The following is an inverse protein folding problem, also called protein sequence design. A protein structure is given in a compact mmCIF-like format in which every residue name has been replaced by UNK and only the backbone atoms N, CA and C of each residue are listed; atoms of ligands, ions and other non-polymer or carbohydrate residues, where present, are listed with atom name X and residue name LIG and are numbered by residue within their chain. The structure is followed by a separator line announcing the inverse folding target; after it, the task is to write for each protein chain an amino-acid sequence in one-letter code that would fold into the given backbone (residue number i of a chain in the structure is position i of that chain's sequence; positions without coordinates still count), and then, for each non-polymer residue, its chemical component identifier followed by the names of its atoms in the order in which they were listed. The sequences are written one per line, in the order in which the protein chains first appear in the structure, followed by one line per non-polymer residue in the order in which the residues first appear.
data_IF_555877284972
#
_entry.id   IF_555877284972
#
_cell.length_a   1.000
_cell.length_b   1.000
_cell.length_c   1.000
_cell.angle_alpha   90.00
_cell.angle_beta   90.00
_cell.angle_gamma   90.00
#
_symmetry.space_group_name_H-M   'P 1'
#
loop_
_entity.id
_entity.type
_entity.pdbx_description
1 polymer ?
#
# COMPACT_ATOMS: atom_id res chain seq x y z
N UNK A 1 5.92 -18.29 6.07
CA UNK A 1 5.15 -17.90 7.11
C UNK A 1 4.98 -17.05 7.70
N UNK A 2 3.89 -16.03 7.36
CA UNK A 2 3.85 -14.62 8.06
C UNK A 2 2.37 -14.24 8.92
N UNK A 3 3.43 -13.43 10.26
CA UNK A 3 2.50 -13.38 11.60
C UNK A 3 2.42 -11.99 11.67
N UNK A 4 1.48 -10.83 11.52
CA UNK A 4 1.52 -9.78 12.18
C UNK A 4 1.94 -9.76 13.77
N UNK A 5 2.37 -9.02 14.05
CA UNK A 5 3.18 -9.10 15.82
C UNK A 5 2.23 -7.55 15.92
N UNK A 6 2.50 -6.61 15.70
CA UNK A 6 1.73 -5.43 15.60
C UNK A 6 1.40 -4.81 14.53
N UNK A 7 0.05 -4.42 14.19
CA UNK A 7 -1.11 -3.99 12.51
C UNK A 7 -0.51 -2.47 12.60
N UNK A 8 -0.48 -2.12 11.67
CA UNK A 8 -0.43 -0.64 11.75
C UNK A 8 -1.95 0.15 12.00
N UNK A 9 -1.19 1.31 12.47
CA UNK A 9 -2.18 2.46 13.74
C UNK A 9 -3.09 2.52 12.74
N UNK A 10 -3.14 3.09 11.44
CA UNK A 10 -4.24 3.33 10.31
C UNK A 10 -3.99 2.88 9.18
N UNK A 11 -5.17 2.40 8.50
CA UNK A 11 -4.97 1.91 7.06
C UNK A 11 -5.14 3.12 5.74
N UNK A 12 -5.85 4.45 6.66
CA UNK A 12 -6.09 5.56 5.18
C UNK A 12 -5.03 5.64 4.50
N UNK A 13 -4.94 5.88 3.44
CA UNK A 13 -3.61 6.64 2.86
C UNK A 13 -3.78 8.10 2.22
N UNK A 14 -4.42 8.01 3.31
CA UNK A 14 -4.70 10.37 3.21
C UNK A 14 -5.64 10.61 4.40
N UNK A 15 -5.51 11.75 4.11
CA UNK A 15 -6.42 12.60 5.43
C UNK A 15 -7.75 13.05 5.15
N UNK A 16 -8.81 13.81 5.01
CA UNK A 16 -10.24 14.91 4.38
C UNK A 16 -9.72 16.04 4.20
N UNK A 17 -8.39 16.69 5.52
CA UNK A 17 -8.03 17.60 4.42
C UNK A 17 -6.87 17.74 3.21
N UNK A 18 -6.23 16.92 3.67
CA UNK A 18 -5.27 16.63 2.18
C UNK A 18 -6.27 16.54 0.71
N UNK A 19 -7.39 15.53 0.94
CA UNK A 19 -8.38 15.35 0.03
C UNK A 19 -9.36 16.40 -0.15
N UNK A 20 -9.45 17.35 0.61
CA UNK A 20 -10.39 18.26 0.41
C UNK A 20 -9.14 19.72 -0.59
N UNK A 21 -8.38 19.86 0.11
CA UNK A 21 -7.53 20.60 -0.82
C UNK A 21 -7.31 20.32 -1.95
N UNK A 22 -7.07 19.23 -2.88
CA UNK A 22 -6.88 18.30 -4.17
C UNK A 22 -7.84 18.42 -4.89
N UNK A 23 -9.13 18.08 -3.85
CA UNK A 23 -10.59 17.99 -4.96
C UNK A 23 -11.27 19.37 -4.69
N UNK A 24 -10.67 20.63 -4.31
CA UNK A 24 -11.29 22.19 -4.55
C UNK A 24 -12.71 21.82 -3.45
N UNK A 25 -12.97 21.08 -2.50
CA UNK A 25 -13.99 21.02 -1.39
C UNK A 25 -13.63 21.87 -0.72
N UNK A 26 -15.12 22.65 -0.22
CA UNK A 26 -15.28 23.60 0.79
C UNK A 26 -15.26 23.00 2.16
N UNK A 27 -15.14 23.60 3.03
CA UNK A 27 -15.01 23.24 4.42
C UNK A 27 -16.63 22.48 5.42
N UNK A 28 -17.13 22.11 4.19
CA UNK A 28 -18.73 21.37 4.84
C UNK A 28 -18.46 20.24 5.24
N UNK A 29 -19.04 20.29 6.65
CA UNK A 29 -19.08 18.99 7.12
C UNK A 29 -19.91 17.82 6.76
N UNK A 30 -20.71 18.27 6.51
CA UNK A 30 -21.74 16.92 5.53
C UNK A 30 -20.53 16.42 4.78
N UNK A 31 -20.30 16.94 3.99
CA UNK A 31 -19.27 16.82 2.29
C UNK A 31 -17.79 15.71 3.41
N UNK A 32 -17.31 16.91 4.23
CA UNK A 32 -16.51 15.69 5.24
C UNK A 32 -16.55 14.34 5.52
N UNK A 33 -17.53 13.92 6.00
CA UNK A 33 -18.14 12.96 6.59
C UNK A 33 -18.44 12.12 5.82
N UNK A 34 -18.65 12.14 4.54
CA UNK A 34 -18.89 11.24 2.89
C UNK A 34 -17.54 11.12 3.00
N UNK A 35 -16.63 12.26 2.67
CA UNK A 35 -15.56 12.18 1.77
C UNK A 35 -14.58 11.13 3.09
N UNK A 36 -14.63 11.17 4.08
CA UNK A 36 -14.22 10.06 5.26
C UNK A 36 -14.50 8.63 4.77
N UNK A 37 -15.76 8.27 4.75
CA UNK A 37 -16.18 6.82 4.37
C UNK A 37 -15.86 6.43 2.85
N UNK A 38 -15.36 7.22 1.76
CA UNK A 38 -14.91 7.42 0.05
C UNK A 38 -13.59 6.83 0.37
N UNK A 39 -12.59 7.86 1.58
CA UNK A 39 -11.53 7.91 1.69
C UNK A 39 -10.87 6.28 2.35
N UNK A 40 -12.24 5.79 2.99
CA UNK A 40 -11.81 4.24 3.67
C UNK A 40 -12.06 3.20 3.11
N UNK A 41 -12.91 3.47 2.11
CA UNK A 41 -13.33 2.78 0.52
C UNK A 41 -12.32 2.28 -0.42
N UNK A 42 -12.06 3.84 -0.47
CA UNK A 42 -10.57 3.73 -1.60
C UNK A 42 -9.35 3.12 -1.01
N UNK A 43 -9.17 3.04 0.14
CA UNK A 43 -7.60 2.70 0.47
C UNK A 43 -7.80 1.28 0.45
N UNK A 44 -8.64 0.78 1.21
CA UNK A 44 -9.20 -0.75 0.93
C UNK A 44 -8.88 -1.44 -0.54
N UNK A 45 -9.71 -0.98 -1.40
CA UNK A 45 -9.69 -1.23 -2.42
C UNK A 45 -8.30 -1.59 -2.95
N UNK A 46 -7.14 0.16 -3.18
CA UNK A 46 -6.08 0.05 -3.60
C UNK A 46 -5.17 -0.80 -2.56
N UNK A 47 -5.56 -1.27 -1.78
CA UNK A 47 -4.38 -2.33 -0.55
C UNK A 47 -4.45 -3.64 -1.20
N UNK A 48 -6.27 -3.81 -1.32
CA UNK A 48 -6.34 -4.92 -2.36
C UNK A 48 -6.40 -5.36 -3.39
N UNK A 49 -6.11 -4.26 -4.46
CA UNK A 49 -5.27 -4.16 -5.86
C UNK A 49 -4.02 -4.52 -6.00
N UNK A 50 -3.21 -4.18 -5.28
CA UNK A 50 -1.99 -3.55 -4.85
C UNK A 50 -1.63 -5.65 -3.81
N UNK A 51 -2.48 -5.90 -2.84
CA UNK A 51 -2.00 -7.21 -2.34
C UNK A 51 -1.42 -6.98 -1.58
N UNK A 52 -1.31 -5.76 -0.67
CA UNK A 52 -0.43 -5.36 0.58
C UNK A 52 -0.93 -4.38 0.92
N UNK A 53 -1.19 -4.55 2.27
CA UNK A 53 -1.44 -3.20 2.83
C UNK A 53 0.17 -2.09 2.83
N UNK A 54 -0.42 -0.88 3.22
CA UNK A 54 1.28 0.21 2.86
C UNK A 54 1.14 0.43 4.40
N UNK A 55 0.71 0.47 5.47
CA UNK A 55 0.64 1.34 6.67
C UNK A 55 2.24 0.51 7.59
N UNK A 56 2.26 0.97 8.47
CA UNK A 56 3.83 0.58 9.04
C UNK A 56 2.91 -0.46 9.97
N UNK A 57 3.71 -2.12 10.11
CA UNK A 57 3.72 -3.17 10.59
C UNK A 57 4.59 -3.46 11.35
N UNK A 58 4.55 -4.20 12.51
CA UNK A 58 5.13 -5.39 13.14
C UNK A 58 5.37 -6.90 12.84
N UNK A 59 6.15 -7.13 11.70
CA UNK A 59 5.86 -8.76 11.14
C UNK A 59 7.14 -9.52 11.88
N UNK A 60 6.19 -11.14 11.63
CA UNK A 60 7.20 -11.70 12.25
C UNK A 60 6.85 -12.97 10.78
N UNK A 61 8.30 -12.87 10.20
CA UNK A 61 8.46 -13.79 9.23
C UNK A 61 9.33 -15.00 9.25
N UNK A 62 9.07 -16.44 8.75
CA UNK A 62 9.91 -17.33 8.65
C UNK A 62 10.75 -17.68 7.04
N UNK A 63 11.71 -17.54 7.10
CA UNK A 63 12.12 -17.38 5.96
C UNK A 63 12.09 -18.39 5.25
N UNK A 64 11.21 -17.96 4.05
CA UNK A 64 10.95 -19.04 2.65
C UNK A 64 11.71 -18.40 1.49
N UNK A 65 13.31 -18.88 1.27
CA UNK A 65 13.97 -17.94 0.11
C UNK A 65 14.28 -19.27 -0.16
N UNK A 66 15.06 -18.85 -1.44
CA UNK A 66 16.28 -19.36 -1.83
C UNK A 66 17.54 -19.23 -1.25
N UNK A 67 17.87 -20.52 -0.63
CA UNK A 67 19.39 -20.91 -0.45
C UNK A 67 20.40 -19.62 -0.56
N UNK A 68 20.41 -18.98 -1.84
CA UNK A 68 21.57 -18.33 -2.74
C UNK A 68 21.11 -16.97 -2.81
N UNK A 69 19.97 -16.70 -2.73
CA UNK A 69 19.52 -15.25 -3.49
C UNK A 69 18.97 -14.17 -2.40
N UNK A 70 18.94 -15.27 -0.90
CA UNK A 70 18.34 -14.26 0.07
C UNK A 70 17.17 -14.24 0.66
N UNK A 71 16.60 -14.07 1.80
CA UNK A 71 15.60 -13.74 2.16
C UNK A 71 14.66 -12.88 1.51
N UNK A 72 13.57 -12.50 0.79
CA UNK A 72 12.64 -12.03 0.10
C UNK A 72 11.94 -11.10 1.68
N UNK A 73 11.56 -10.25 2.01
CA UNK A 73 10.35 -9.83 2.79
C UNK A 73 9.37 -9.96 1.93
N UNK A 74 8.16 -9.96 3.27
CA UNK A 74 7.18 -10.14 2.36
C UNK A 74 6.24 -8.72 2.44
N UNK A 75 7.06 -7.81 3.41
CA UNK A 75 5.85 -6.58 3.33
C UNK A 75 7.32 -5.53 3.13
N UNK A 76 7.47 -4.62 2.19
CA UNK A 76 8.14 -3.48 1.49
C UNK A 76 7.74 -2.21 1.63
N UNK A 77 8.53 -1.43 1.84
CA UNK A 77 9.77 -1.15 2.01
C UNK A 77 9.80 -1.55 3.91
N UNK A 78 10.77 -2.26 3.81
CA UNK A 78 11.76 -2.20 5.26
C UNK A 78 12.34 -1.30 6.48
N UNK A 79 11.69 -0.82 7.37
CA UNK A 79 12.49 -0.14 8.19
C UNK A 79 13.53 -0.23 9.05
N UNK A 80 13.07 -1.14 9.72
CA UNK A 80 14.25 -1.81 10.93
C UNK A 80 14.18 -3.17 11.21
N UNK A 81 14.73 -4.01 11.23
CA UNK A 81 15.17 -5.42 11.63
C UNK A 81 14.96 -4.99 13.18
N UNK A 82 14.42 -5.88 13.96
CA UNK A 82 14.21 -6.31 15.34
C UNK A 82 15.14 -6.92 15.88
N UNK A 83 14.97 -8.07 15.05
CA UNK A 83 15.59 -9.19 15.41
C UNK A 83 16.10 -10.65 14.12
N UNK A 84 16.68 -11.46 13.93
CA UNK A 84 16.77 -12.67 13.15
C UNK A 84 17.38 -13.58 13.86
N UNK A 85 16.97 -14.60 13.69
CA UNK A 85 17.18 -15.68 14.31
C UNK A 85 17.13 -17.22 13.64
N UNK A 86 18.33 -17.95 14.39
CA UNK A 86 18.08 -19.16 13.28
C UNK A 86 17.93 -20.47 15.04
N UNK A 87 16.78 -21.20 14.75
CA UNK A 87 16.49 -22.12 15.67
C UNK A 87 16.28 -20.66 17.07
N UNK A 88 17.48 -21.36 18.18
CA UNK A 88 16.97 -20.72 19.14
C UNK A 88 18.14 -20.02 19.51
N UNK A 89 19.03 -19.62 18.46
CA UNK A 89 20.58 -18.77 18.33
C UNK A 89 19.85 -17.26 17.64
N UNK A 90 20.09 -16.04 18.38
CA UNK A 90 19.68 -14.66 17.34
C UNK A 90 21.23 -14.63 16.76
N UNK A 91 21.13 -13.96 15.86
CA UNK A 91 22.63 -13.53 14.79
C UNK A 91 22.39 -12.06 15.22
N UNK A 92 23.78 -11.74 14.99
CA UNK A 92 23.95 -10.21 15.02
C UNK A 92 23.75 -9.43 14.16
N UNK A 93 23.72 -8.32 14.14
CA UNK A 93 23.39 -7.20 13.01
C UNK A 93 24.73 -7.42 12.12
N UNK A 94 25.92 -7.88 12.08
CA UNK A 94 26.86 -8.22 11.47
C UNK A 94 26.71 -9.51 10.98
N UNK A 95 25.94 -10.06 11.20
CA UNK A 95 26.02 -11.63 10.43
C UNK A 95 24.73 -11.45 9.52
N UNK A 96 24.16 -10.30 8.74
CA UNK A 96 23.48 -10.02 8.10
C UNK A 96 23.43 -8.89 7.49
N UNK A 97 22.61 -8.33 6.67
CA UNK A 97 22.68 -7.23 5.20
C UNK A 97 21.26 -7.41 4.70
N UNK A 98 21.00 -6.22 4.46
CA UNK A 98 19.91 -6.12 3.49
C UNK A 98 19.94 -5.11 1.85
N UNK A 99 20.20 -6.76 1.40
CA UNK A 99 20.30 -6.09 -0.69
C UNK A 99 19.42 -5.49 -0.11
N UNK A 100 19.59 -3.80 -1.13
CA UNK A 100 18.73 -2.82 -1.48
C UNK A 100 18.65 -2.52 -2.87
N UNK A 101 19.10 -3.80 -3.41
CA UNK A 101 18.65 -3.53 -4.86
C UNK A 101 17.45 -4.67 -5.21
N UNK A 102 17.76 -5.80 -4.36
CA UNK A 102 17.18 -7.06 -4.44
C UNK A 102 15.55 -7.27 -3.61
N UNK A 103 16.03 -6.32 -2.18
CA UNK A 103 14.56 -6.14 -0.92
C UNK A 103 15.17 -7.40 -0.10
N UNK A 104 16.36 -8.25 -0.16
CA UNK A 104 16.56 -9.25 0.27
C UNK A 104 17.17 -9.16 1.56
N UNK A 105 17.03 -10.10 2.43
CA UNK A 105 17.80 -10.47 3.91
C UNK A 105 19.19 -11.40 3.36
N UNK A 106 20.18 -10.96 3.19
CA UNK A 106 21.17 -11.57 2.80
C UNK A 106 22.34 -12.11 4.32
N UNK A 107 22.57 -13.66 4.45
CA UNK A 107 23.88 -13.58 5.33
C UNK A 107 25.08 -13.55 5.34
N UNK A 108 25.56 -12.74 5.82
CA UNK A 108 27.03 -12.54 5.89
C UNK A 108 27.60 -13.33 7.04
N UNK A 109 29.13 -13.41 6.48
CA UNK A 109 30.05 -14.63 6.80
C UNK A 109 31.27 -14.08 7.55
N UNK A 110 32.27 -14.22 8.14
CA UNK A 110 33.61 -13.35 8.31
C UNK A 110 34.39 -12.78 7.26
N UNK A 111 34.66 -11.81 6.78
CA UNK A 111 35.54 -10.60 6.00
C UNK A 111 34.00 -10.23 4.67
N UNK A 112 32.99 -10.27 5.48
CA UNK A 112 31.76 -9.42 4.41
C UNK A 112 31.56 -10.70 3.47
N UNK A 113 31.57 -11.99 3.39
CA UNK A 113 31.40 -13.06 2.47
C UNK A 113 29.52 -13.41 2.16
N UNK A 114 28.90 -13.09 1.32
CA UNK A 114 27.95 -13.55 1.24
C UNK A 114 27.42 -15.26 1.97
N UNK A 115 27.31 -15.67 2.59
CA UNK A 115 26.49 -16.80 2.81
C UNK A 115 25.45 -17.74 2.48
N UNK A 116 25.09 -18.45 1.98
CA UNK A 116 23.58 -19.23 1.82
C UNK A 116 23.04 -19.48 3.21
N UNK A 117 21.87 -19.51 3.21
CA UNK A 117 20.96 -19.63 4.14
C UNK A 117 20.88 -21.01 4.63
N UNK A 118 21.67 -22.01 5.03
CA UNK A 118 21.14 -23.81 5.55
C UNK A 118 19.68 -23.64 6.27
N UNK A 119 19.65 -22.86 6.87
CA UNK A 119 18.45 -22.94 7.72
C UNK A 119 17.11 -21.11 7.40
N UNK A 120 16.44 -21.83 7.22
CA UNK A 120 15.22 -20.91 7.48
C UNK A 120 15.26 -19.62 8.32
N UNK A 121 15.54 -18.62 8.93
CA UNK A 121 15.79 -17.45 10.14
C UNK A 121 14.28 -17.22 10.30
N UNK A 122 14.20 -17.14 11.43
CA UNK A 122 12.75 -16.14 11.64
C UNK A 122 13.35 -14.36 12.49
N UNK A 123 12.65 -14.03 11.25
CA UNK A 123 12.91 -12.34 11.19
C UNK A 123 11.76 -11.75 12.11
N UNK A 124 11.91 -10.75 12.64
CA UNK A 124 10.70 -9.80 12.98
C UNK A 124 11.51 -8.35 13.09
N UNK A 125 10.71 -7.49 12.37
CA UNK A 125 11.12 -6.51 11.39
C UNK A 125 9.83 -5.82 11.13
N UNK A 126 9.80 -4.30 11.31
CA UNK A 126 8.65 -3.43 10.91
C UNK A 126 9.12 -3.00 9.69
N UNK A 127 7.95 -2.59 8.55
CA UNK A 127 7.98 -2.25 7.50
C UNK A 127 6.39 -2.04 6.62
N UNK A 128 6.76 -1.19 5.72
CA UNK A 128 5.16 0.09 5.55
C UNK A 128 6.16 1.46 5.42
N UNK A 129 5.26 1.98 4.77
CA UNK A 129 5.21 3.68 5.09
C UNK A 129 4.28 4.27 5.89
N UNK A 130 4.70 5.11 6.62
CA UNK A 130 3.95 6.00 7.44
C UNK A 130 3.03 7.08 6.97
N UNK A 131 1.66 6.61 7.15
CA UNK A 131 0.45 7.26 6.64
C UNK A 131 0.52 8.41 6.99
N UNK A 132 -0.17 9.71 6.17
CA UNK A 132 -0.59 11.12 6.55
C UNK A 132 -1.33 11.14 7.60
N UNK A 133 -2.14 10.23 8.04
CA UNK A 133 -2.74 9.99 9.21
C UNK A 133 -2.31 10.07 10.82
N UNK A 134 -0.84 9.17 10.39
CA UNK A 134 0.29 9.18 11.64
C UNK A 134 1.12 10.01 11.30
N UNK A 135 1.29 10.75 10.56
CA UNK A 135 2.10 12.04 10.94
C UNK A 135 2.20 12.86 9.52
N UNK A 136 2.07 14.20 9.41
CA UNK A 136 2.12 15.14 8.34
C UNK A 136 3.24 14.78 7.63
N UNK A 137 4.71 14.72 7.97
CA UNK A 137 5.08 14.24 7.04
C UNK A 137 5.70 12.10 6.73
N UNK A 138 4.78 11.73 6.08
CA UNK A 138 4.32 10.78 5.67
C UNK A 138 5.30 10.39 5.02
N UNK A 139 6.20 9.24 4.77
CA UNK A 139 7.28 9.10 3.60
C UNK A 139 6.16 7.85 2.54
N UNK A 140 4.65 7.82 2.78
CA UNK A 140 3.84 7.17 1.59
C UNK A 140 4.46 8.03 0.07
N UNK A 141 4.60 7.50 -0.83
CA UNK A 141 4.25 7.78 -2.19
C UNK A 141 3.24 8.53 -2.96
N UNK A 142 3.94 9.90 -2.91
CA UNK A 142 2.87 10.69 -3.80
C UNK A 142 1.60 10.42 -4.36
N UNK A 143 2.17 9.33 -5.63
CA UNK A 143 1.08 8.56 -6.64
C UNK A 143 -0.17 7.86 -5.81
N UNK A 144 0.34 7.01 -4.52
CA UNK A 144 -0.48 6.32 -3.92
C UNK A 144 -1.15 6.85 -3.19
N UNK A 145 -0.75 8.12 -2.66
CA UNK A 145 -2.10 9.05 -1.64
C UNK A 145 -2.82 9.68 -3.02
N UNK A 146 -2.11 9.95 -4.08
CA UNK A 146 -3.30 10.57 -5.36
C UNK A 146 -3.98 9.89 -5.95
N UNK A 147 -3.68 8.30 -5.83
CA UNK A 147 -4.74 7.34 -6.18
C UNK A 147 -5.99 7.15 -5.61
N UNK A 148 -5.50 7.35 -4.30
CA UNK A 148 -6.93 7.50 -2.98
C UNK A 148 -7.66 8.29 -3.05
N UNK A 149 -6.73 10.07 -2.85
CA UNK A 149 -8.03 10.80 -3.47
C UNK A 149 -8.75 10.99 -4.54
N UNK A 150 -8.20 10.46 -5.72
CA UNK A 150 -8.92 10.45 -6.92
C UNK A 150 -9.95 9.32 -6.81
N UNK A 151 -9.64 8.07 -6.27
CA UNK A 151 -10.72 7.48 -6.34
C UNK A 151 -12.01 8.00 -5.22
N UNK A 152 -11.35 8.26 -4.18
CA UNK A 152 -12.53 9.04 -3.16
C UNK A 152 -13.31 10.11 -3.65
N UNK A 153 -12.59 10.71 -4.59
CA UNK A 153 -13.65 11.82 -5.33
C UNK A 153 -14.24 11.06 -6.47
N UNK A 154 -14.05 10.22 -7.10
CA UNK A 154 -14.63 9.37 -8.13
C UNK A 154 -16.12 8.79 -7.32
N UNK A 155 -16.12 8.08 -6.17
CA UNK A 155 -17.25 7.68 -5.33
C UNK A 155 -18.58 9.00 -5.01
N UNK A 156 -17.56 10.10 -4.22
CA UNK A 156 -18.29 11.04 -4.44
C UNK A 156 -18.65 11.78 -4.90
N UNK A 157 -18.46 12.24 -6.50
CA UNK A 157 -19.02 12.68 -7.54
C UNK A 157 -19.79 11.59 -8.23
N UNK A 158 -20.33 10.15 -7.75
CA UNK A 158 -21.18 9.02 -8.09
C UNK A 158 -22.26 9.08 -7.22
N UNK A 159 -22.11 9.47 -6.02
CA UNK A 159 -23.51 9.34 -5.00
C UNK A 159 -24.31 10.21 -5.20
N UNK A 160 -25.25 9.92 -5.09
CA UNK A 160 -27.01 10.19 -5.74
C UNK A 160 -27.37 10.20 -7.13
N UNK A 161 -26.34 9.44 -8.00
CA UNK A 161 -26.33 9.42 -9.65
C UNK A 161 -26.89 8.33 -9.69
N UNK A 162 -27.70 7.97 -10.76
CA UNK A 162 -27.99 6.41 -10.97
C UNK A 162 -26.78 5.81 -11.61
N UNK A 163 -26.48 4.87 -11.01
CA UNK A 163 -25.19 3.78 -11.74
C UNK A 163 -25.24 3.55 -13.12
N UNK A 164 -26.47 2.96 -13.73
CA UNK A 164 -26.70 2.77 -14.90
C UNK A 164 -26.95 4.26 -15.69
N UNK A 165 -26.77 5.33 -15.71
CA UNK A 165 -27.25 6.00 -16.52
C UNK A 165 -25.80 5.92 -17.35
N UNK A 166 -25.62 6.19 -18.75
CA UNK A 166 -24.09 6.45 -19.50
C UNK A 166 -24.44 7.46 -20.24
N UNK A 167 -25.37 7.84 -20.51
CA UNK A 167 -24.98 9.41 -20.99
C UNK A 167 -27.13 10.20 -20.72
N UNK A 168 -26.52 11.40 -20.54
CA UNK A 168 -28.33 12.24 -20.46
C UNK A 168 -28.04 13.04 -21.22
N UNK A 169 -28.60 13.69 -22.20
CA UNK A 169 -29.18 14.53 -23.00
C UNK A 169 -30.12 14.99 -23.08
N UNK A 170 -29.98 16.80 -22.95
CA UNK A 170 -31.43 17.44 -22.47
C UNK A 170 -31.36 18.27 -23.61
N UNK A 171 -32.08 18.37 -24.66
CA UNK A 171 -32.01 19.35 -26.05
C UNK A 171 -32.04 20.53 -25.86
N UNK A 172 -30.76 21.08 -26.34
CA UNK A 172 -30.71 22.94 -26.39
C UNK A 172 -29.93 23.42 -25.28
N UNK A 173 -29.99 22.54 -23.82
CA UNK A 173 -29.49 22.53 -22.25
C UNK A 173 -28.01 22.33 -22.08
N UNK A 174 -27.93 20.56 -22.45
CA UNK A 174 -26.70 20.14 -21.75
C UNK A 174 -26.76 18.27 -22.58
N UNK A 175 -24.91 18.25 -22.23
CA UNK A 175 -25.32 16.67 -23.15
C UNK A 175 -24.06 16.03 -22.41
N UNK A 176 -24.01 14.76 -21.66
CA UNK A 176 -23.50 14.77 -20.63
C UNK A 176 -22.84 12.79 -20.56
N UNK A 177 -21.90 12.25 -21.28
CA UNK A 177 -21.65 10.94 -21.28
C UNK A 177 -20.68 10.73 -20.26
N UNK A 178 -20.70 9.39 -19.32
CA UNK A 178 -20.20 9.11 -18.25
C UNK A 178 -18.97 7.85 -18.86
N UNK A 179 -18.04 7.56 -17.71
CA UNK A 179 -17.36 6.42 -17.72
C UNK A 179 -18.00 5.39 -17.57
N UNK A 180 -18.37 4.50 -18.11
CA UNK A 180 -18.63 2.90 -17.17
C UNK A 180 -17.79 2.05 -17.64
N UNK A 181 -16.91 1.05 -16.59
CA UNK A 181 -15.68 -0.01 -16.71
C UNK A 181 -16.40 -0.79 -17.70
N UNK A 182 -15.38 -1.44 -18.46
CA UNK A 182 -16.38 -2.29 -19.32
C UNK A 182 -16.54 -3.64 -19.05
N UNK A 183 -16.75 -4.66 -19.00
CA UNK A 183 -16.35 -6.00 -18.83
C UNK A 183 -14.98 -6.46 -18.56
N UNK A 184 -14.30 -6.27 -19.64
CA UNK A 184 -12.73 -6.28 -19.27
C UNK A 184 -11.69 -5.26 -18.51
N UNK A 185 -12.85 -4.18 -17.80
CA UNK A 185 -11.81 -3.68 -16.91
C UNK A 185 -11.86 -3.90 -15.59
N UNK A 186 -10.66 -3.69 -15.26
CA UNK A 186 -10.41 -4.04 -13.41
C UNK A 186 -11.37 -2.57 -13.06
N UNK A 187 -11.62 -3.03 -11.74
CA UNK A 187 -12.79 -2.02 -10.83
C UNK A 187 -12.13 -0.63 -10.62
N UNK A 188 -11.30 0.12 -10.92
CA UNK A 188 -10.16 1.02 -10.77
C UNK A 188 -10.82 1.53 -11.88
N UNK A 189 -10.73 2.99 -11.62
CA UNK A 189 -10.27 4.06 -12.75
C UNK A 189 -9.16 3.59 -13.22
N UNK A 190 -8.70 4.06 -14.71
CA UNK A 190 -7.54 3.45 -15.63
C UNK A 190 -6.43 4.65 -15.21
N UNK A 191 -6.74 5.79 -14.71
CA UNK A 191 -5.77 7.02 -14.24
C UNK A 191 -5.22 6.28 -12.79
N UNK A 192 -6.05 5.38 -12.27
CA UNK A 192 -5.23 5.01 -10.88
C UNK A 192 -4.96 3.51 -10.70
N UNK A 193 -5.62 3.04 -11.77
CA UNK A 193 -4.82 1.57 -12.33
C UNK A 193 -2.95 2.04 -12.90
N UNK A 194 -3.15 3.29 -13.32
CA UNK A 194 -1.04 3.64 -14.02
C UNK A 194 -0.24 3.95 -12.37
N UNK A 195 -1.30 4.90 -12.00
CA UNK A 195 -0.51 5.33 -10.71
C UNK A 195 -0.25 3.86 -9.57
N UNK A 196 -0.60 3.52 -9.54
CA UNK A 196 -0.47 2.00 -8.85
C UNK A 196 0.09 0.56 -8.85
N UNK A 197 0.55 0.65 -10.81
CA UNK A 197 1.06 -0.28 -11.32
C UNK A 197 2.47 -0.82 -10.51
N UNK A 198 3.09 0.43 -10.06
CA UNK A 198 4.93 0.06 -9.58
C UNK A 198 5.03 -0.75 -7.99
N UNK A 199 3.38 -0.76 -7.26
CA UNK A 199 2.71 -0.95 -6.23
C UNK A 199 2.46 -2.12 -6.25
N UNK A 200 2.30 -2.26 -7.27
CA UNK A 200 1.52 -4.14 -7.29
C UNK A 200 2.19 -5.25 -6.71
N UNK A 201 1.81 -5.85 -6.08
CA UNK A 201 2.78 -7.43 -5.61
C UNK A 201 2.17 -8.62 -6.45
N UNK A 202 2.96 -9.13 -7.19
CA UNK A 202 2.19 -10.49 -8.02
C UNK A 202 2.42 -11.54 -7.48
N UNK A 203 3.43 -11.96 -6.47
CA UNK A 203 3.29 -13.06 -5.88
C UNK A 203 2.43 -13.00 -4.68
N UNK A 204 1.66 -14.39 -4.16
CA UNK A 204 0.98 -14.47 -3.21
C UNK A 204 1.50 -14.20 -1.78
#
# INVERSE_FOLDING_TARGET
MLTVVTPAASNLLTTVERARSLLGLGADVGTATALGRHIATASRVIADYCRRPFGVETLKQWGEGDVLNGIAFARTPVRSIASVSIGNADLGPDEYAIDTASGSLLRIGEHDVVLCWWTAPTIIYDAGYQLPTDSDAGDLPEPVERAAIILAGTYLAGAGRDPLLKSEDIDGVASASWYVPGAADQVLVPEVAQLLAPYRTFWP
#
